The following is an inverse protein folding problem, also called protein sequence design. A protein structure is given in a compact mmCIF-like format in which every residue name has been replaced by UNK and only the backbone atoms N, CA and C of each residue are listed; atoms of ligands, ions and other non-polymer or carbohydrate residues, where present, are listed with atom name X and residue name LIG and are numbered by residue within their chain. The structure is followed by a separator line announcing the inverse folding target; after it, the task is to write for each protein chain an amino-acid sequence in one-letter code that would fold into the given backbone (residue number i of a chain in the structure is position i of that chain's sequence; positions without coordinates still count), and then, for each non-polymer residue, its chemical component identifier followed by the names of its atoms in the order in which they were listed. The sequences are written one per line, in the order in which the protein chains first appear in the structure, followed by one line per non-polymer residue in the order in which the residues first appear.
data_IF_981067683684
#
_entry.id   IF_981067683684
#
_cell.length_a   1.000
_cell.length_b   1.000
_cell.length_c   1.000
_cell.angle_alpha   90.00
_cell.angle_beta   90.00
_cell.angle_gamma   90.00
#
_symmetry.space_group_name_H-M   'P 1'
#
loop_
_entity.id
_entity.type
_entity.pdbx_description
1 polymer ?
#
# COMPACT_ATOMS: atom_id res chain seq x y z
N UNK A 1 -18.58 16.02 -1.77
CA UNK A 1 -18.78 15.72 -3.66
C UNK A 1 -17.12 16.28 -3.77
N UNK A 2 -16.19 17.16 -2.70
CA UNK A 2 -15.20 17.26 -2.86
C UNK A 2 -14.03 16.22 -2.57
N UNK A 3 -14.24 15.43 -2.00
CA UNK A 3 -12.92 14.38 -1.60
C UNK A 3 -12.98 13.05 -2.73
N UNK A 4 -14.24 13.28 -3.74
CA UNK A 4 -14.11 12.10 -5.00
C UNK A 4 -13.10 13.00 -5.92
N UNK A 5 -13.30 14.04 -5.99
CA UNK A 5 -12.97 15.04 -7.04
C UNK A 5 -11.01 15.15 -6.91
N UNK A 6 -10.68 15.19 -5.63
CA UNK A 6 -9.70 15.16 -4.60
C UNK A 6 -8.55 13.96 -5.13
N UNK A 7 -10.05 12.75 -4.69
CA UNK A 7 -9.27 11.54 -4.95
C UNK A 7 -8.97 11.19 -6.13
N UNK A 8 -9.42 11.88 -7.25
CA UNK A 8 -9.42 11.43 -8.85
C UNK A 8 -8.42 12.15 -9.18
N UNK A 9 -8.35 13.32 -8.93
CA UNK A 9 -6.42 14.54 -8.82
C UNK A 9 -5.46 13.74 -8.63
N UNK A 10 -5.43 13.16 -7.56
CA UNK A 10 -4.06 12.74 -6.77
C UNK A 10 -3.89 11.82 -7.43
N UNK A 11 -4.81 10.70 -7.66
CA UNK A 11 -4.12 9.30 -8.51
C UNK A 11 -4.17 9.37 -10.18
N UNK A 12 -4.58 10.32 -10.83
CA UNK A 12 -4.75 10.40 -12.24
C UNK A 12 -3.28 10.48 -12.43
N UNK A 13 -2.23 10.29 -12.25
CA UNK A 13 -0.77 9.81 -12.95
C UNK A 13 -0.06 8.79 -12.13
N UNK A 14 -0.77 7.83 -11.64
CA UNK A 14 -0.17 7.26 -10.40
C UNK A 14 0.55 5.88 -11.49
N UNK A 15 -0.13 5.92 -12.78
CA UNK A 15 0.17 4.59 -13.54
C UNK A 15 -0.07 3.08 -12.59
N UNK A 16 0.50 2.18 -13.33
CA UNK A 16 -0.13 0.66 -12.72
C UNK A 16 0.18 0.36 -11.11
N UNK A 17 -0.85 0.47 -10.61
CA UNK A 17 -0.99 -0.06 -8.86
C UNK A 17 -1.41 -1.86 -8.76
N UNK A 18 -0.71 -1.81 -7.27
CA UNK A 18 -1.14 -3.30 -6.27
C UNK A 18 -1.61 -2.32 -5.42
N UNK A 19 -3.11 -2.97 -5.29
CA UNK A 19 -3.62 -2.50 -3.58
C UNK A 19 -3.59 -3.47 -2.78
N UNK A 20 -2.78 -3.33 -1.53
CA UNK A 20 -2.09 -4.22 -0.56
C UNK A 20 -2.98 -3.92 0.59
N UNK A 21 -3.72 -5.11 1.19
CA UNK A 21 -4.50 -5.17 2.32
C UNK A 21 -3.80 -5.97 3.41
N UNK A 22 -4.16 -5.74 4.81
CA UNK A 22 -3.45 -6.79 5.90
C UNK A 22 -4.26 -6.46 7.27
N UNK A 23 -3.49 -6.99 8.10
CA UNK A 23 -3.94 -7.16 9.36
C UNK A 23 -3.68 -5.43 10.19
N UNK A 24 -4.23 -4.81 10.49
CA UNK A 24 -3.54 -3.19 11.36
C UNK A 24 -2.99 -3.66 12.58
N UNK A 25 -2.83 -4.99 13.35
CA UNK A 25 -2.80 -5.36 14.31
C UNK A 25 -1.44 -6.67 14.31
N UNK A 26 -0.41 -6.21 13.29
CA UNK A 26 0.44 -7.30 13.48
C UNK A 26 1.58 -6.48 14.00
N UNK A 27 2.36 -6.87 14.97
CA UNK A 27 3.44 -6.43 15.12
C UNK A 27 4.48 -6.77 14.16
N UNK A 28 5.75 -5.22 13.91
CA UNK A 28 7.08 -5.69 13.37
C UNK A 28 7.73 -6.99 13.82
N UNK A 29 7.98 -7.36 15.26
CA UNK A 29 8.51 -9.02 15.38
C UNK A 29 7.71 -9.86 14.58
N UNK A 30 6.52 -9.82 14.61
CA UNK A 30 5.90 -10.94 13.69
C UNK A 30 6.49 -11.27 11.72
N UNK A 31 6.71 -12.51 11.77
CA UNK A 31 6.65 -13.25 10.11
C UNK A 31 6.16 -12.17 9.13
N UNK A 32 4.67 -12.43 9.39
CA UNK A 32 3.94 -11.09 7.84
C UNK A 32 4.07 -9.51 8.17
N UNK A 33 5.03 -9.12 9.28
CA UNK A 33 5.18 -7.51 8.54
C UNK A 33 6.43 -8.00 7.70
N UNK A 34 7.80 -8.14 8.27
CA UNK A 34 8.39 -8.61 7.09
C UNK A 34 8.14 -9.36 6.06
N UNK A 35 7.44 -10.24 5.99
CA UNK A 35 7.05 -10.55 4.11
C UNK A 35 6.44 -9.16 3.25
N UNK A 36 4.95 -8.80 4.33
CA UNK A 36 5.34 -7.56 3.78
C UNK A 36 5.46 -6.30 2.68
N UNK A 37 6.47 -6.14 4.07
CA UNK A 37 8.20 -5.19 3.59
C UNK A 37 8.19 -6.21 2.20
N UNK A 38 8.57 -6.98 2.23
CA UNK A 38 9.59 -7.69 1.09
C UNK A 38 8.54 -7.84 -0.30
N UNK A 39 7.57 -8.07 0.29
CA UNK A 39 6.45 -7.89 -1.16
C UNK A 39 6.50 -6.35 -1.56
N UNK A 40 6.14 -5.52 -0.70
CA UNK A 40 6.31 -3.76 -0.99
C UNK A 40 7.15 -3.89 -2.17
N UNK A 41 8.36 -4.24 -1.43
CA UNK A 41 9.57 -3.59 -2.14
C UNK A 41 9.78 -4.21 -3.48
N UNK A 42 9.30 -5.33 -3.43
CA UNK A 42 9.35 -6.54 -4.96
C UNK A 42 8.43 -5.79 -5.83
N UNK A 43 7.22 -5.34 -5.70
CA UNK A 43 6.21 -4.25 -6.24
C UNK A 43 6.58 -3.25 -7.10
N UNK A 44 7.45 -2.54 -5.96
CA UNK A 44 8.16 -1.28 -6.27
C UNK A 44 8.80 -1.12 -7.39
N UNK A 45 9.76 -2.06 -7.17
CA UNK A 45 10.90 -2.66 -8.22
C UNK A 45 10.60 -3.00 -9.21
N UNK A 46 9.25 -3.57 -9.00
CA UNK A 46 8.51 -4.28 -10.55
C UNK A 46 8.12 -3.18 -11.55
N UNK A 47 8.01 -1.54 -10.79
CA UNK A 47 7.33 -0.99 -11.30
C UNK A 47 5.74 -0.94 -11.40
N UNK A 48 5.75 -1.26 -10.21
CA UNK A 48 3.92 -1.29 -9.26
C UNK A 48 3.81 -0.28 -8.49
N UNK A 49 2.94 1.17 -8.38
CA UNK A 49 2.77 1.59 -6.91
C UNK A 49 1.89 0.74 -6.35
N UNK A 50 2.50 0.86 -5.03
CA UNK A 50 1.82 0.25 -3.85
C UNK A 50 0.48 0.99 -3.11
N UNK A 51 -0.88 0.39 -2.87
CA UNK A 51 -1.93 1.45 -2.16
C UNK A 51 -1.93 0.63 -1.23
N UNK A 52 -2.03 1.24 -0.06
CA UNK A 52 -2.65 0.46 0.92
C UNK A 52 -3.76 1.48 1.92
N UNK A 53 -4.47 1.26 2.72
CA UNK A 53 -5.42 1.88 3.47
C UNK A 53 -4.59 2.78 4.54
N UNK A 54 -3.38 3.00 4.51
CA UNK A 54 -2.53 4.19 5.46
C UNK A 54 -2.39 3.42 7.21
N UNK A 55 -3.05 2.69 7.31
CA UNK A 55 -2.97 1.94 8.48
C UNK A 55 -1.38 1.13 9.16
N UNK A 56 -1.78 0.80 10.22
CA UNK A 56 -0.71 0.32 11.47
C UNK A 56 -0.33 -1.47 10.81
N UNK A 57 0.94 -1.95 10.93
CA UNK A 57 0.62 -3.33 10.71
C UNK A 57 1.25 -3.64 8.97
N UNK A 58 0.76 -4.74 8.26
CA UNK A 58 0.66 -5.09 7.32
C UNK A 58 0.71 -3.81 5.96
N UNK A 59 -0.17 -2.69 6.87
CA UNK A 59 0.12 -1.75 5.82
C UNK A 59 0.95 -0.83 5.63
N UNK A 60 1.47 -1.15 6.48
CA UNK A 60 3.00 0.40 6.85
C UNK A 60 4.45 -0.58 6.02
#
# INVERSE_FOLDING_TARGET
MGEFVEGFETLAGLGPAVAVFGSARISPRQRYYGAAAEVGERLARAGYAVITGGGPGIME
#
